data_IF_418683221237
#
_entry.id   IF_418683221237
#
_cell.length_a   1.000
_cell.length_b   1.000
_cell.length_c   1.000
_cell.angle_alpha   90.00
_cell.angle_beta   90.00
_cell.angle_gamma   90.00
#
_symmetry.space_group_name_H-M   'P 1'
#
loop_
_entity.id
_entity.type
_entity.pdbx_description
1 polymer ?
#
# COMPACT_ATOMS: atom_id res chain seq x y z
N UNK A 1 -9.77 23.75 -2.54
CA UNK A 1 -10.35 23.69 -1.91
C UNK A 1 -9.77 23.35 -0.01
N UNK A 2 -9.69 24.69 0.94
CA UNK A 2 -8.91 23.56 2.02
C UNK A 2 -9.83 23.04 2.28
N UNK A 3 -10.01 21.98 2.78
CA UNK A 3 -11.00 20.80 3.63
C UNK A 3 -10.72 21.67 5.15
N UNK A 4 -11.33 21.95 5.98
CA UNK A 4 -11.23 22.01 7.24
C UNK A 4 -10.82 20.86 8.08
N UNK A 5 -9.81 20.65 8.55
CA UNK A 5 -9.33 19.52 8.95
C UNK A 5 -9.47 18.97 10.38
N UNK A 6 -10.76 19.39 10.59
CA UNK A 6 -11.42 19.61 12.17
C UNK A 6 -12.97 18.09 11.36
N UNK A 7 -13.02 17.90 9.87
CA UNK A 7 -14.58 16.56 9.71
C UNK A 7 -13.64 15.65 8.88
N UNK A 8 -12.62 15.64 8.69
CA UNK A 8 -12.03 14.06 7.72
C UNK A 8 -11.20 13.71 8.73
N UNK A 9 -11.46 12.26 9.10
CA UNK A 9 -10.25 11.39 10.21
C UNK A 9 -9.17 11.11 8.98
N UNK A 10 -8.26 10.72 9.77
CA UNK A 10 -6.81 10.36 9.51
C UNK A 10 -6.70 9.94 8.28
N UNK A 11 -7.32 8.90 8.21
CA UNK A 11 -7.21 8.03 6.89
C UNK A 11 -8.08 8.46 5.54
N UNK A 12 -8.81 9.47 5.63
CA UNK A 12 -9.20 10.15 4.85
C UNK A 12 -8.69 10.91 4.08
N UNK A 13 -7.74 12.07 5.15
CA UNK A 13 -6.97 12.93 4.95
C UNK A 13 -5.05 12.28 4.32
N UNK A 14 -4.82 11.35 4.77
CA UNK A 14 -3.99 10.54 4.00
C UNK A 14 -4.69 10.20 2.53
N UNK A 15 -5.81 9.88 1.78
CA UNK A 15 -6.62 9.55 1.25
C UNK A 15 -6.32 10.36 0.04
N UNK A 16 -6.73 11.42 0.60
CA UNK A 16 -6.60 12.52 -0.03
C UNK A 16 -5.48 13.26 -0.90
N UNK A 17 -4.28 13.35 0.22
CA UNK A 17 -3.22 13.61 -0.16
C UNK A 17 -2.15 12.73 -1.32
N UNK A 18 -2.54 11.13 -0.90
CA UNK A 18 -2.13 10.65 -1.85
C UNK A 18 -2.84 10.70 -3.26
N UNK A 19 -3.91 10.84 -3.56
CA UNK A 19 -4.78 11.11 -4.62
C UNK A 19 -4.34 12.34 -5.35
N UNK A 20 -4.16 13.44 -4.42
CA UNK A 20 -3.66 15.14 -5.20
C UNK A 20 -1.94 14.42 -5.64
N UNK A 21 -0.89 13.85 -5.02
CA UNK A 21 -0.03 13.19 -5.57
C UNK A 21 0.28 12.40 -6.69
N UNK A 22 -1.02 11.30 -6.82
CA UNK A 22 -0.99 10.40 -7.56
C UNK A 22 -1.39 11.42 -9.10
N UNK A 23 -2.73 12.14 -9.25
CA UNK A 23 -2.83 13.03 -9.74
C UNK A 23 -2.03 14.27 -10.53
N UNK A 24 -0.92 14.77 -9.53
CA UNK A 24 0.09 15.35 -10.10
C UNK A 24 1.53 14.65 -11.29
N UNK A 25 1.03 13.46 -10.78
CA UNK A 25 2.25 12.29 -12.04
C UNK A 25 1.36 12.13 -13.23
N UNK A 26 0.12 12.18 -13.25
CA UNK A 26 -0.72 12.26 -14.48
C UNK A 26 -1.17 10.81 -13.89
N UNK A 27 -1.57 10.16 -13.37
CA UNK A 27 -2.55 9.04 -13.07
C UNK A 27 -4.05 9.48 -12.99
N UNK A 28 -4.67 9.04 -13.71
CA UNK A 28 -5.88 9.20 -13.72
C UNK A 28 -6.79 8.22 -12.92
N UNK A 29 -8.26 8.81 -12.09
CA UNK A 29 -8.91 7.89 -11.02
C UNK A 29 -9.65 6.51 -12.18
N UNK A 30 -9.30 5.34 -11.49
CA UNK A 30 -9.85 4.06 -12.30
C UNK A 30 -10.80 3.74 -11.20
N UNK A 31 -12.20 3.23 -11.63
CA UNK A 31 -13.20 3.07 -11.00
C UNK A 31 -13.48 1.61 -11.74
N UNK A 32 -14.02 0.91 -10.26
CA UNK A 32 -14.51 -0.91 -10.64
C UNK A 32 -15.37 -0.78 -10.02
N UNK A 33 -16.03 -2.34 -10.33
CA UNK A 33 -17.03 -2.90 -10.01
C UNK A 33 -16.68 -3.56 -8.56
N UNK A 34 -17.67 -4.01 -7.46
CA UNK A 34 -17.14 -4.86 -6.46
C UNK A 34 -17.26 -5.59 -6.94
N UNK A 35 -17.84 -6.81 -8.01
CA UNK A 35 -18.10 -8.24 -7.83
C UNK A 35 -17.93 -8.28 -9.70
N UNK A 36 -17.49 -9.66 -9.78
CA UNK A 36 -17.25 -10.00 -11.28
C UNK A 36 -17.59 -11.66 -11.35
N UNK A 37 -17.58 -12.33 -12.36
CA UNK A 37 -17.60 -13.55 -12.33
C UNK A 37 -16.66 -14.22 -11.88
N UNK A 38 -17.07 -15.40 -10.72
CA UNK A 38 -16.43 -16.44 -10.70
C UNK A 38 -15.13 -17.14 -11.30
N UNK A 39 -15.40 -17.40 -11.92
CA UNK A 39 -14.80 -18.13 -13.10
C UNK A 39 -13.44 -17.03 -13.66
N UNK A 40 -13.26 -15.68 -13.58
CA UNK A 40 -12.50 -15.15 -14.05
C UNK A 40 -11.25 -15.23 -12.69
N UNK A 41 -11.82 -15.07 -11.59
CA UNK A 41 -10.72 -15.26 -10.77
C UNK A 41 -10.42 -16.89 -10.55
N UNK A 42 -10.87 -17.99 -10.59
CA UNK A 42 -10.67 -19.31 -10.72
C UNK A 42 -9.69 -19.99 -11.67
N UNK A 43 -9.68 -19.11 -12.42
CA UNK A 43 -8.84 -19.00 -13.68
C UNK A 43 -7.13 -18.26 -13.43
N UNK A 44 -7.16 -17.60 -12.38
CA UNK A 44 -5.82 -16.75 -12.22
C UNK A 44 -5.59 -16.78 -10.63
N UNK A 45 -6.50 -18.20 -10.53
CA UNK A 45 -5.63 -18.25 -8.26
C UNK A 45 -4.35 -18.03 -8.27
N UNK A 46 -3.39 -18.40 -9.47
CA UNK A 46 -1.99 -18.24 -8.84
C UNK A 46 -1.66 -17.09 -8.38
N UNK A 47 -2.77 -16.27 -8.81
CA UNK A 47 -1.76 -14.75 -8.65
C UNK A 47 -2.65 -13.79 -7.72
N UNK A 48 -3.50 -14.59 -6.95
CA UNK A 48 -4.41 -14.02 -5.27
C UNK A 48 -3.38 -13.94 -5.03
N UNK A 49 -3.58 -12.81 -3.78
CA UNK A 49 -2.88 -13.19 -1.92
C UNK A 49 -3.86 -14.60 -1.15
N UNK A 50 -5.19 -14.49 -1.40
CA UNK A 50 -6.06 -15.19 -1.01
C UNK A 50 -6.61 -16.42 -1.86
N UNK A 51 -6.27 -17.62 -2.16
CA UNK A 51 -7.18 -18.73 -2.31
C UNK A 51 -8.46 -19.03 -2.02
N UNK A 52 -9.02 -18.03 -0.79
CA UNK A 52 -10.59 -18.13 -0.67
C UNK A 52 -11.15 -16.89 -0.64
N UNK A 53 -12.12 -16.85 -2.05
CA UNK A 53 -12.91 -16.37 -2.35
C UNK A 53 -14.28 -16.09 -2.00
N UNK A 54 -14.80 -14.98 -1.48
CA UNK A 54 -16.18 -14.75 -1.38
C UNK A 54 -16.83 -14.71 -2.27
N UNK A 55 -18.46 -15.67 -2.55
CA UNK A 55 -18.69 -15.89 -3.26
C UNK A 55 -20.61 -15.81 -3.02
N UNK A 56 -21.08 -15.09 -4.50
CA UNK A 56 -22.94 -15.61 -4.41
C UNK A 56 -22.88 -15.99 -5.71
N UNK A 57 -24.16 -16.24 -5.74
CA UNK A 57 -25.53 -16.30 -6.47
C UNK A 57 -25.92 -14.44 -7.29
N UNK A 58 -25.79 -14.47 -8.62
CA UNK A 58 -26.77 -13.47 -8.87
C UNK A 58 -28.22 -13.95 -9.70
N UNK A 59 -28.90 -13.09 -9.75
CA UNK A 59 -30.53 -13.13 -9.77
C UNK A 59 -31.14 -14.24 -10.94
N UNK A 60 -29.66 -14.28 -11.82
CA UNK A 60 -29.84 -15.34 -12.98
C UNK A 60 -29.30 -16.74 -12.50
N UNK A 61 -28.58 -17.01 -11.29
CA UNK A 61 -28.23 -18.00 -10.60
C UNK A 61 -26.49 -18.53 -11.10
N UNK A 62 -25.97 -17.51 -11.67
CA UNK A 62 -24.51 -17.12 -12.08
C UNK A 62 -23.64 -17.03 -11.04
N UNK A 63 -22.93 -17.66 -10.70
CA UNK A 63 -21.46 -17.34 -9.45
C UNK A 63 -20.78 -16.23 -9.70
N UNK A 64 -21.11 -15.31 -8.82
CA UNK A 64 -20.54 -14.44 -8.80
C UNK A 64 -19.32 -14.26 -7.66
N UNK A 65 -18.27 -13.30 -7.54
CA UNK A 65 -17.06 -12.80 -6.60
C UNK A 65 -16.80 -11.79 -6.00
N UNK A 66 -17.19 -11.67 -4.87
CA UNK A 66 -16.45 -10.12 -4.45
C UNK A 66 -15.16 -10.03 -4.82
N UNK A 67 -14.55 -8.88 -5.26
CA UNK A 67 -13.35 -8.59 -5.82
C UNK A 67 -12.14 -8.63 -4.79
N UNK A 68 -11.13 -9.77 -4.90
CA UNK A 68 -10.44 -9.92 -3.78
C UNK A 68 -8.95 -9.04 -4.04
N UNK A 69 -9.08 -9.01 -5.24
CA UNK A 69 -7.51 -8.10 -5.83
C UNK A 69 -7.76 -6.96 -6.83
N UNK A 70 -7.39 -5.71 -6.96
CA UNK A 70 -7.73 -4.43 -7.61
C UNK A 70 -6.88 -4.85 -9.01
N UNK A 71 -5.54 -5.60 -8.71
CA UNK A 71 -4.90 -5.31 -10.25
C UNK A 71 -5.46 -6.29 -11.15
N UNK A 72 -5.81 -7.33 -10.73
CA UNK A 72 -6.52 -8.34 -11.98
C UNK A 72 -7.58 -7.91 -12.59
N UNK A 73 -8.62 -7.16 -11.69
CA UNK A 73 -9.49 -6.36 -12.17
C UNK A 73 -8.94 -5.11 -13.43
N UNK A 74 -8.06 -4.11 -12.94
CA UNK A 74 -7.48 -3.54 -13.48
C UNK A 74 -7.63 -4.06 -15.36
N UNK A 75 -6.41 -4.88 -15.05
CA UNK A 75 -5.85 -5.52 -16.32
C UNK A 75 -6.82 -6.26 -17.67
N UNK A 76 -8.11 -6.74 -16.79
CA UNK A 76 -8.88 -7.19 -17.27
C UNK A 76 -9.80 -6.48 -18.16
N UNK A 77 -10.13 -5.29 -17.84
CA UNK A 77 -10.78 -4.40 -17.84
C UNK A 77 -10.08 -2.97 -18.69
N UNK A 78 -8.68 -3.11 -19.13
CA UNK A 78 -8.05 -2.21 -20.02
C UNK A 78 -7.47 -2.74 -21.12
N UNK A 79 -7.42 -2.19 -22.31
CA UNK A 79 -7.14 -2.42 -23.81
C UNK A 79 -5.46 -2.96 -23.82
N UNK A 80 -4.52 -3.86 -24.03
CA UNK A 80 -3.61 -4.25 -24.17
C UNK A 80 -2.66 -3.16 -25.18
N UNK A 81 -1.90 -2.20 -24.75
CA UNK A 81 -0.97 -1.05 -25.20
C UNK A 81 0.39 -1.09 -25.02
N UNK A 82 1.37 -1.88 -25.34
CA UNK A 82 2.25 -2.25 -25.83
C UNK A 82 3.50 -0.69 -26.04
N UNK A 83 2.97 0.35 -26.75
CA UNK A 83 3.64 1.12 -27.55
C UNK A 83 3.44 2.10 -26.61
N UNK A 84 2.55 2.36 -25.63
CA UNK A 84 1.75 3.55 -24.97
C UNK A 84 1.57 3.30 -23.03
N UNK A 85 1.45 4.23 -22.39
CA UNK A 85 1.57 4.35 -21.31
C UNK A 85 -0.23 4.74 -20.78
N UNK A 86 -0.45 3.72 -19.64
CA UNK A 86 -1.78 3.88 -18.83
C UNK A 86 -1.36 3.96 -17.65
N UNK A 87 -1.71 5.11 -17.36
CA UNK A 87 -1.14 5.42 -15.50
C UNK A 87 -2.41 5.70 -14.88
N UNK A 88 -3.20 4.92 -14.43
CA UNK A 88 -4.42 4.51 -13.20
C UNK A 88 -4.23 5.09 -11.62
N UNK A 89 -4.79 5.63 -11.13
CA UNK A 89 -4.64 5.22 -9.87
C UNK A 89 -6.26 5.51 -9.33
N UNK A 90 -6.66 3.95 -8.29
CA UNK A 90 -7.72 3.70 -7.62
C UNK A 90 -7.55 4.04 -6.19
N UNK A 91 -8.94 4.24 -5.42
CA UNK A 91 -9.23 4.15 -3.78
C UNK A 91 -10.54 2.91 -3.81
N UNK A 92 -10.35 1.81 -3.45
CA UNK A 92 -11.11 0.66 -3.79
C UNK A 92 -11.32 -0.64 -2.49
N UNK A 93 -12.07 -0.71 -2.36
CA UNK A 93 -12.42 -1.81 -1.43
C UNK A 93 -12.28 -3.50 -2.13
N UNK A 94 -11.24 -4.35 -1.21
CA UNK A 94 -11.44 -5.53 -1.41
C UNK A 94 -12.00 -6.62 -0.43
N UNK A 95 -12.04 -7.55 -1.11
CA UNK A 95 -12.93 -8.72 -0.03
C UNK A 95 -12.25 -9.71 0.11
N UNK A 96 -12.11 -10.45 1.03
CA UNK A 96 -11.20 -11.14 1.77
C UNK A 96 -11.80 -12.52 2.96
N UNK A 97 -11.03 -13.72 3.04
CA UNK A 97 -11.33 -14.36 3.89
C UNK A 97 -10.05 -14.59 4.97
N UNK A 98 -10.38 -13.98 6.03
CA UNK A 98 -8.83 -13.76 7.12
C UNK A 98 -8.16 -15.40 7.60
N UNK A 99 -7.25 -15.46 7.15
CA UNK A 99 -6.28 -17.39 7.38
C UNK A 99 -6.84 -17.28 8.97
N UNK A 100 -6.75 -16.13 9.67
CA UNK A 100 -6.49 -16.64 11.34
C UNK A 100 -7.86 -17.16 11.94
N UNK A 101 -8.98 -16.10 11.25
CA UNK A 101 -10.30 -15.94 12.27
C UNK A 101 -11.69 -16.69 11.08
N UNK A 102 -11.02 -16.96 9.97
CA UNK A 102 -12.03 -16.94 8.83
C UNK A 102 -13.04 -16.13 8.60
N UNK A 103 -13.35 -14.88 9.31
CA UNK A 103 -13.79 -13.83 8.66
C UNK A 103 -14.03 -13.17 7.75
N UNK A 104 -15.01 -12.94 6.57
CA UNK A 104 -14.57 -12.36 6.07
C UNK A 104 -13.99 -10.62 6.41
N UNK A 105 -13.18 -10.01 5.29
CA UNK A 105 -13.31 -8.65 5.56
C UNK A 105 -13.17 -7.55 4.36
N UNK A 106 -13.38 -6.72 4.64
CA UNK A 106 -13.74 -5.60 3.45
C UNK A 106 -11.88 -4.45 4.12
N UNK A 107 -11.53 -4.53 3.00
CA UNK A 107 -10.30 -4.15 2.86
C UNK A 107 -9.82 -3.01 2.26
N UNK A 108 -9.72 -1.10 2.60
CA UNK A 108 -9.53 0.04 1.43
C UNK A 108 -7.99 -0.62 1.46
N UNK A 109 -7.86 -0.04 0.21
CA UNK A 109 -6.92 0.22 -0.79
C UNK A 109 -6.82 1.25 -1.47
N UNK A 110 -5.66 2.25 -1.43
CA UNK A 110 -5.35 2.80 -2.64
C UNK A 110 -4.22 2.50 -3.38
N UNK A 111 -4.06 3.08 -4.64
CA UNK A 111 -2.49 2.69 -4.95
C UNK A 111 -2.62 3.12 -6.62
N UNK A 112 -1.97 2.91 -7.24
CA UNK A 112 -1.54 3.14 -8.66
C UNK A 112 -0.91 2.04 -9.38
N UNK A 113 -1.20 1.98 -10.77
CA UNK A 113 -0.77 1.00 -11.69
C UNK A 113 -0.58 2.07 -13.06
N UNK A 114 0.42 1.45 -13.40
CA UNK A 114 1.30 1.59 -14.96
C UNK A 114 1.54 0.41 -15.61
N UNK A 115 0.74 0.58 -17.05
CA UNK A 115 0.34 -0.99 -18.17
C UNK A 115 0.92 -0.14 -19.25
N UNK A 116 1.87 -0.58 -20.03
CA UNK A 116 2.40 -0.39 -21.77
C UNK A 116 3.95 -1.07 -21.96
N UNK A 117 4.35 -0.01 -21.88
CA UNK A 117 5.82 0.41 -21.58
C UNK A 117 6.45 0.62 -20.71
N UNK A 118 6.87 -0.52 -20.13
CA UNK A 118 7.98 -0.04 -18.57
C UNK A 118 9.17 0.14 -18.71
N UNK A 119 9.77 1.04 -18.55
CA UNK A 119 11.27 1.70 -18.68
C UNK A 119 11.79 1.69 -17.44
N UNK A 120 13.15 1.54 -17.09
CA UNK A 120 13.85 2.18 -16.07
C UNK A 120 13.83 3.18 -15.11
N UNK A 121 12.69 4.56 -15.99
CA UNK A 121 12.30 5.87 -15.68
C UNK A 121 11.09 5.34 -15.18
N UNK A 122 10.34 4.74 -15.88
CA UNK A 122 8.63 4.70 -15.04
C UNK A 122 9.10 3.46 -13.81
N UNK A 123 10.13 3.20 -13.81
CA UNK A 123 10.15 1.69 -12.00
C UNK A 123 10.39 3.01 -11.34
N UNK A 124 11.73 3.89 -11.65
CA UNK A 124 12.46 4.93 -10.99
C UNK A 124 11.27 6.37 -10.31
N UNK A 125 10.01 6.94 -11.04
CA UNK A 125 8.90 7.23 -10.51
C UNK A 125 8.13 6.16 -9.42
N UNK A 126 7.73 4.91 -10.49
CA UNK A 126 6.95 4.38 -9.36
C UNK A 126 7.47 3.90 -7.45
N UNK A 127 9.08 3.69 -7.64
CA UNK A 127 9.47 3.80 -6.26
C UNK A 127 9.88 5.08 -5.30
N UNK A 128 9.42 5.89 -6.43
CA UNK A 128 9.69 7.71 -6.30
C UNK A 128 7.92 8.08 -5.18
N UNK A 129 6.95 7.64 -5.86
CA UNK A 129 6.06 7.34 -5.57
C UNK A 129 5.76 6.60 -4.09
N UNK A 130 5.73 5.63 -3.95
CA UNK A 130 6.01 4.92 -3.32
C UNK A 130 6.14 5.47 -1.88
N UNK A 131 7.57 5.91 -2.11
CA UNK A 131 8.38 6.65 -0.90
C UNK A 131 7.54 7.73 -0.67
N UNK A 132 7.13 8.49 -1.67
CA UNK A 132 5.85 9.94 -1.22
C UNK A 132 4.86 9.26 -0.60
N UNK A 133 4.24 8.18 -0.73
CA UNK A 133 3.45 7.80 -0.34
C UNK A 133 3.53 7.53 1.10
N UNK A 134 4.54 6.60 1.67
CA UNK A 134 5.10 6.26 2.76
C UNK A 134 5.24 7.61 3.85
N UNK A 135 5.92 8.30 3.13
CA UNK A 135 6.02 9.83 3.51
C UNK A 135 4.51 10.15 4.12
N UNK A 136 3.73 10.48 3.26
CA UNK A 136 2.47 11.08 3.49
C UNK A 136 1.86 10.30 4.79
N UNK A 137 2.37 9.02 4.92
CA UNK A 137 1.37 8.55 6.07
C UNK A 137 2.52 8.33 7.42
N UNK A 138 4.25 8.50 7.12
CA UNK A 138 4.96 8.96 8.01
C UNK A 138 6.68 9.58 7.73
N UNK A 139 6.67 9.87 8.42
CA UNK A 139 8.42 10.46 8.45
C UNK A 139 9.39 9.00 8.45
N UNK A 140 8.74 8.25 10.13
CA UNK A 140 9.47 7.25 9.97
C UNK A 140 8.86 6.01 9.34
N UNK A 141 9.47 5.69 8.44
CA UNK A 141 9.02 4.57 6.86
C UNK A 141 9.97 4.38 6.41
N UNK A 142 10.03 3.11 5.81
CA UNK A 142 11.01 2.56 5.06
C UNK A 142 10.39 1.81 3.55
N UNK A 143 11.09 1.76 2.92
CA UNK A 143 10.83 1.23 1.95
C UNK A 143 11.85 0.19 1.52
N UNK A 144 11.32 -1.18 1.18
CA UNK A 144 12.36 -2.02 1.33
C UNK A 144 12.50 -2.99 -0.18
N UNK A 145 13.39 -2.47 -0.44
CA UNK A 145 13.35 -3.17 -2.36
C UNK A 145 14.27 -4.24 -2.60
N UNK A 146 13.35 -5.26 -3.60
CA UNK A 146 14.07 -6.70 -4.19
C UNK A 146 14.18 -6.51 -5.82
N UNK A 147 15.49 -7.07 -5.95
CA UNK A 147 15.26 -7.12 -7.80
C UNK A 147 15.21 -8.77 -7.83
N UNK A 148 14.63 -9.85 -8.35
CA UNK A 148 13.86 -10.64 -8.29
C UNK A 148 14.71 -11.70 -9.44
N UNK A 149 15.28 -10.50 -10.34
CA UNK A 149 15.95 -11.08 -11.80
C UNK A 149 17.60 -11.17 -11.27
N UNK A 150 18.16 -10.75 -10.44
CA UNK A 150 19.43 -10.70 -10.12
C UNK A 150 19.54 -11.86 -8.46
N UNK A 151 18.80 -12.26 -8.01
CA UNK A 151 18.06 -13.72 -7.44
C UNK A 151 18.25 -14.72 -8.70
N UNK A 152 17.18 -14.30 -9.61
CA UNK A 152 16.89 -15.57 -10.54
C UNK A 152 18.71 -15.67 -11.42
N UNK A 153 19.40 -15.00 -12.22
CA UNK A 153 20.63 -14.87 -12.48
C UNK A 153 21.84 -15.14 -11.75
N UNK A 154 22.04 -15.27 -10.47
CA UNK A 154 22.42 -15.84 -9.24
C UNK A 154 22.13 -17.40 -9.33
N UNK A 155 21.23 -17.95 -9.22
CA UNK A 155 20.63 -19.32 -9.24
C UNK A 155 21.22 -19.81 -10.36
N UNK A 156 20.60 -19.40 -11.78
CA UNK A 156 21.20 -20.04 -13.04
C UNK A 156 22.70 -19.89 -13.28
N UNK A 157 23.32 -19.98 -12.89
CA UNK A 157 24.50 -20.28 -12.84
C UNK A 157 24.87 -20.99 -12.71
N UNK A 158 24.06 -22.15 -11.96
CA UNK A 158 24.45 -23.19 -11.31
C UNK A 158 23.54 -24.27 -11.57
N UNK A 159 22.30 -23.96 -11.92
CA UNK A 159 21.44 -25.15 -12.02
C UNK A 159 20.23 -24.56 -13.45
N UNK A 160 19.91 -25.27 -13.98
CA UNK A 160 18.85 -24.79 -14.88
C UNK A 160 17.19 -25.83 -14.45
N UNK A 161 17.36 -26.30 -13.35
CA UNK A 161 16.68 -26.93 -12.40
C UNK A 161 15.37 -26.40 -12.10
N UNK A 162 14.35 -26.12 -12.64
CA UNK A 162 13.12 -25.36 -12.43
C UNK A 162 12.28 -25.33 -10.81
N UNK A 163 12.43 -27.02 -10.59
CA UNK A 163 11.70 -26.85 -9.03
C UNK A 163 13.24 -26.71 -8.48
N UNK A 164 14.23 -26.67 -8.42
CA UNK A 164 15.37 -26.53 -7.41
C UNK A 164 15.48 -24.81 -7.69
N UNK A 165 15.29 -24.20 -8.70
CA UNK A 165 15.49 -23.00 -8.64
C UNK A 165 14.06 -22.58 -7.93
N UNK A 166 12.79 -22.24 -8.24
CA UNK A 166 11.92 -22.07 -7.28
C UNK A 166 11.41 -22.51 -5.80
N UNK A 167 12.56 -23.30 -5.02
CA UNK A 167 12.96 -23.61 -4.18
C UNK A 167 13.85 -22.91 -3.19
N UNK A 168 14.98 -22.82 -3.71
CA UNK A 168 15.86 -21.78 -3.63
C UNK A 168 15.52 -20.02 -3.21
N UNK A 169 14.52 -20.03 -4.69
CA UNK A 169 14.09 -18.52 -4.57
C UNK A 169 13.17 -18.55 -3.21
N UNK A 170 12.17 -19.29 -2.63
CA UNK A 170 11.41 -19.71 -1.42
C UNK A 170 12.31 -19.42 -0.40
N UNK A 171 13.37 -20.13 -0.13
CA UNK A 171 14.19 -20.49 1.21
C UNK A 171 15.09 -19.33 1.09
N UNK A 172 15.41 -18.41 -0.03
CA UNK A 172 16.16 -16.69 0.18
C UNK A 172 14.69 -15.81 0.47
N UNK A 173 13.68 -16.15 0.68
CA UNK A 173 12.53 -14.92 0.46
C UNK A 173 12.41 -15.39 2.19
N UNK A 174 12.62 -16.69 2.69
CA UNK A 174 12.38 -16.85 4.07
C UNK A 174 13.75 -16.59 4.99
N UNK A 175 14.79 -16.15 4.33
CA UNK A 175 16.07 -16.28 4.87
C UNK A 175 16.41 -17.32 5.57
N UNK A 176 16.33 -18.32 5.06
CA UNK A 176 16.14 -20.03 5.73
C UNK A 176 17.71 -20.63 4.85
N UNK A 177 18.82 -19.96 5.67
CA UNK A 177 20.25 -20.47 5.24
C UNK A 177 20.54 -22.27 5.07
N UNK A 178 19.90 -22.79 6.29
CA UNK A 178 20.06 -23.76 6.63
C UNK A 178 18.88 -24.44 5.20
N UNK A 179 18.43 -24.39 5.06
CA UNK A 179 17.55 -25.04 3.73
C UNK A 179 17.91 -24.69 2.23
N UNK A 180 19.05 -23.65 2.07
CA UNK A 180 19.38 -23.38 0.48
C UNK A 180 20.57 -24.23 1.08
N UNK A 181 21.32 -24.35 2.15
CA UNK A 181 22.28 -25.09 1.88
C UNK A 181 21.98 -27.24 1.68
N UNK A 182 21.28 -27.22 2.23
CA UNK A 182 20.23 -28.25 2.12
C UNK A 182 19.98 -29.07 0.54
N UNK A 183 19.40 -27.88 0.07
CA UNK A 183 18.83 -28.30 -1.29
C UNK A 183 19.94 -28.01 -2.26
N UNK A 184 20.54 -27.26 -2.00
CA UNK A 184 21.97 -27.41 -2.75
C UNK A 184 23.03 -28.50 -2.53
N UNK A 185 22.48 -29.44 -1.25
CA UNK A 185 23.75 -30.62 -1.14
C UNK A 185 22.68 -31.73 -1.62
N UNK A 186 21.43 -31.95 -1.35
CA UNK A 186 20.42 -32.84 -2.02
C UNK A 186 20.71 -33.13 -3.61
N UNK A 187 20.60 -31.54 -4.14
CA UNK A 187 20.76 -31.84 -5.64
C UNK A 187 22.31 -31.61 -6.64
N UNK A 188 23.31 -31.71 -5.79
CA UNK A 188 24.66 -31.40 -5.78
C UNK A 188 25.29 -30.87 -6.41
N UNK A 189 24.67 -29.55 -6.19
CA UNK A 189 25.08 -28.43 -6.53
C UNK A 189 26.28 -28.04 -5.94
N UNK A 190 27.56 -27.05 -6.19
CA UNK A 190 28.62 -26.81 -5.74
C UNK A 190 28.33 -26.02 -4.10
N UNK A 191 29.73 -26.55 -3.84
CA UNK A 191 29.68 -25.15 -2.45
C UNK A 191 30.26 -23.61 -2.80
N UNK A 192 30.40 -23.47 -3.93
CA UNK A 192 30.00 -21.84 -4.45
C UNK A 192 28.67 -21.63 -4.72
N UNK A 193 28.15 -22.61 -5.15
CA UNK A 193 26.68 -22.26 -5.30
C UNK A 193 25.94 -21.66 -4.19
N UNK A 194 26.02 -22.80 -3.05
CA UNK A 194 25.87 -22.93 -1.72
C UNK A 194 25.58 -21.37 -0.99
N UNK A 195 27.23 -21.11 -1.66
CA UNK A 195 28.07 -20.17 -0.19
C UNK A 195 27.36 -18.76 -1.05
N UNK A 196 26.97 -18.68 -2.46
CA UNK A 196 27.01 -17.23 -3.86
C UNK A 196 25.07 -17.10 -2.98
N UNK A 197 24.27 -18.16 -2.86
CA UNK A 197 22.99 -17.96 -2.73
C UNK A 197 22.57 -17.52 -1.51
N UNK A 198 23.25 -17.93 -0.17
CA UNK A 198 23.41 -17.83 1.45
C UNK A 198 23.80 -16.63 1.62
N UNK A 199 24.74 -15.86 0.79
CA UNK A 199 25.04 -14.37 1.10
C UNK A 199 24.18 -13.73 0.53
N UNK A 200 23.23 -13.76 -0.92
CA UNK A 200 22.31 -12.99 -1.27
C UNK A 200 21.10 -13.34 -0.45
N UNK A 201 20.82 -14.44 0.37
CA UNK A 201 19.43 -13.89 1.32
C UNK A 201 20.44 -13.13 2.87
N UNK A 202 21.55 -13.45 2.96
CA UNK A 202 21.93 -12.23 4.06
C UNK A 202 22.06 -10.74 3.77
N UNK A 203 22.03 -10.32 2.55
CA UNK A 203 22.08 -9.25 1.84
C UNK A 203 21.31 -8.35 2.50
N UNK A 204 21.01 -7.56 3.33
CA UNK A 204 20.03 -6.22 3.68
C UNK A 204 20.65 -4.75 4.04
N UNK A 205 19.79 -3.79 3.62
CA UNK A 205 20.45 -2.68 4.48
C UNK A 205 20.49 -1.44 3.48
N UNK A 206 21.13 -0.52 3.10
CA UNK A 206 21.36 0.61 2.46
C UNK A 206 21.76 0.25 1.30
N UNK A 207 20.83 0.79 0.27
CA UNK A 207 21.83 0.68 -1.25
C UNK A 207 23.37 0.28 -1.57
N UNK A 208 23.91 1.60 -1.59
CA UNK A 208 25.41 1.63 -1.71
C UNK A 208 26.39 0.35 -1.10
N UNK A 209 25.71 0.23 0.23
CA UNK A 209 26.08 -1.18 0.87
C UNK A 209 25.97 -2.23 0.05
N UNK A 210 24.64 -2.68 -0.34
CA UNK A 210 24.18 -3.81 -0.70
C UNK A 210 24.97 -3.90 -2.82
N UNK A 211 24.49 -2.87 -3.10
CA UNK A 211 25.25 -2.60 -4.51
C UNK A 211 26.91 -3.44 -4.13
N UNK A 212 27.85 -2.71 -3.48
CA UNK A 212 28.99 -3.04 -3.58
C UNK A 212 29.36 -4.22 -2.80
N UNK A 213 28.39 -4.99 -2.04
CA UNK A 213 28.59 -6.57 -2.08
C UNK A 213 28.15 -7.50 -2.56
N UNK A 214 26.85 -7.22 -3.43
CA UNK A 214 26.36 -7.92 -5.00
C UNK A 214 27.45 -7.78 -6.09
N UNK A 215 28.11 -6.94 -6.57
CA UNK A 215 29.50 -6.59 -7.34
C UNK A 215 30.21 -7.13 -7.10
N UNK A 216 30.56 -7.90 -5.80
CA UNK A 216 31.98 -8.72 -5.38
C UNK A 216 31.36 -10.27 -5.33
N UNK A 217 29.87 -10.34 -5.25
CA UNK A 217 29.45 -12.40 -5.12
C UNK A 217 29.14 -12.39 -6.54
N UNK A 218 28.63 -11.66 -7.44
CA UNK A 218 28.41 -11.75 -8.67
C UNK A 218 28.55 -10.40 -9.86
N UNK A 219 30.16 -10.98 -9.59
CA UNK A 219 30.37 -9.44 -11.15
C UNK A 219 30.14 -9.39 -12.17
N UNK A 220 29.54 -11.01 -12.72
CA UNK A 220 29.48 -10.46 -14.14
C UNK A 220 27.92 -10.29 -14.40
N UNK A 221 26.39 -10.15 -13.83
CA UNK A 221 25.54 -9.75 -13.72
C UNK A 221 25.41 -8.01 -13.84
N UNK A 222 25.08 -7.76 -15.12
CA UNK A 222 24.58 -6.50 -15.58
C UNK A 222 23.41 -5.81 -14.64
N UNK A 223 22.65 -6.34 -14.28
CA UNK A 223 21.15 -6.26 -14.06
C UNK A 223 21.44 -5.42 -12.85
N UNK A 224 22.62 -5.79 -11.69
CA UNK A 224 22.61 -4.74 -10.90
C UNK A 224 23.03 -3.65 -11.37
N UNK A 225 23.85 -3.02 -12.29
CA UNK A 225 24.46 -2.00 -12.85
C UNK A 225 22.99 -1.12 -13.31
N UNK A 226 21.96 -2.05 -13.92
CA UNK A 226 20.50 -1.22 -14.41
C UNK A 226 20.22 -0.90 -12.77
N UNK A 227 19.67 -1.91 -11.69
CA UNK A 227 18.83 -1.79 -10.97
C UNK A 227 19.80 -0.87 -10.18
N UNK A 228 20.85 -0.08 -9.87
CA UNK A 228 21.43 -0.17 -9.21
C UNK A 228 20.79 2.03 -9.53
N UNK A 229 21.21 2.24 -11.50
CA UNK A 229 20.96 3.19 -11.74
C UNK A 229 19.41 3.48 -11.47
N UNK A 230 18.29 2.85 -11.33
CA UNK A 230 16.90 2.76 -10.99
C UNK A 230 16.65 3.48 -9.56
N UNK A 231 17.64 2.61 -9.14
CA UNK A 231 17.33 2.70 -7.21
C UNK A 231 18.12 4.48 -7.60
N UNK A 232 19.44 4.75 -7.93
CA UNK A 232 19.72 6.18 -7.69
C UNK A 232 18.91 7.21 -7.95
N UNK A 233 18.28 6.74 -9.12
CA UNK A 233 17.24 8.15 -10.17
C UNK A 233 15.91 8.62 -9.12
N UNK A 234 15.56 7.36 -7.79
CA UNK A 234 14.79 7.60 -7.05
C UNK A 234 15.30 9.20 -6.57
N UNK A 235 14.21 10.17 -5.92
CA UNK A 235 14.71 11.59 -5.25
C UNK A 235 15.60 11.68 -4.47
N UNK A 236 16.37 12.38 -4.64
CA UNK A 236 17.56 12.50 -3.60
C UNK A 236 16.87 12.47 -2.20
N UNK A 237 16.11 13.63 -1.80
CA UNK A 237 15.53 13.49 -0.30
C UNK A 237 14.21 12.12 -0.15
N UNK A 238 14.66 11.58 -0.52
CA UNK A 238 14.04 10.15 -0.51
C UNK A 238 14.86 8.85 0.16
N UNK A 239 16.14 9.13 -0.53
CA UNK A 239 17.06 8.00 -0.55
C UNK A 239 17.53 7.40 0.96
N UNK A 240 17.05 7.97 1.63
CA UNK A 240 17.56 7.66 3.31
C UNK A 240 16.38 6.81 3.37
N UNK A 241 15.36 7.01 2.83
CA UNK A 241 14.20 6.25 3.39
C UNK A 241 13.92 4.61 2.52
N UNK A 242 14.99 4.12 1.51
CA UNK A 242 15.13 3.40 1.05
C UNK A 242 16.44 2.36 1.88
N UNK A 243 15.75 0.71 1.35
CA UNK A 243 16.96 -0.58 1.52
C UNK A 243 16.77 -1.51 0.12
N UNK A 244 17.74 -2.06 0.87
CA UNK A 244 17.47 -3.56 -0.55
C UNK A 244 17.50 -4.74 0.67
N UNK A 245 16.74 -5.22 -0.09
CA UNK A 245 16.23 -7.04 0.95
C UNK A 245 15.91 -7.73 -0.25
N UNK A 246 16.19 -9.34 0.14
CA UNK A 246 15.93 -9.96 -0.90
C UNK A 246 14.58 -11.21 -0.57
N UNK A 247 14.52 -10.69 0.86
CA UNK A 247 13.43 -11.57 1.55
C UNK A 247 12.25 -11.54 0.85
N UNK A 248 11.70 -11.05 -0.05
CA UNK A 248 10.54 -10.61 -1.04
C UNK A 248 10.48 -11.67 -1.75
N UNK A 249 11.30 -12.30 -1.96
CA UNK A 249 11.50 -13.31 -3.17
C UNK A 249 10.29 -14.44 -3.08
N UNK A 250 9.71 -14.55 -2.19
CA UNK A 250 8.73 -15.40 -1.79
C UNK A 250 7.73 -15.32 -2.40
N UNK A 251 6.92 -13.60 -2.99
CA UNK A 251 5.96 -13.51 -3.66
C UNK A 251 5.96 -13.27 -5.36
N UNK A 252 7.61 -14.23 -5.78
CA UNK A 252 7.75 -14.26 -7.33
C UNK A 252 6.80 -14.85 -8.16
N UNK A 253 5.40 -15.52 -7.84
CA UNK A 253 4.42 -16.08 -8.38
C UNK A 253 3.75 -15.11 -9.21
N UNK A 254 4.04 -13.75 -7.91
CA UNK A 254 2.98 -12.31 -8.45
C UNK A 254 3.96 -11.70 -9.75
N UNK A 255 5.35 -11.38 -8.94
CA UNK A 255 6.14 -10.23 -9.38
C UNK A 255 7.25 -10.97 -10.17
N UNK A 256 7.63 -10.08 -10.99
CA UNK A 256 9.16 -10.31 -11.57
C UNK A 256 9.87 -8.98 -11.88
N UNK A 257 11.19 -9.02 -11.91
CA UNK A 257 12.27 -7.89 -12.02
C UNK A 257 12.11 -7.55 -10.53
N UNK A 258 11.73 -5.90 -10.41
CA UNK A 258 11.54 -5.16 -9.09
C UNK A 258 10.25 -5.55 -7.95
N UNK A 259 10.25 -6.00 -7.26
CA UNK A 259 9.42 -5.95 -5.88
C UNK A 259 9.90 -5.67 -4.85
N UNK A 260 8.99 -4.92 -3.93
CA UNK A 260 9.29 -3.66 -2.79
C UNK A 260 7.50 -3.84 -1.91
N UNK A 261 8.07 -3.47 -0.74
CA UNK A 261 7.20 -3.59 0.33
C UNK A 261 7.55 -2.11 0.87
N UNK A 262 6.62 -1.74 1.60
CA UNK A 262 6.71 -0.52 2.28
C UNK A 262 6.40 -0.54 4.00
N UNK A 263 7.39 0.13 4.75
CA UNK A 263 7.22 -0.12 6.14
C UNK A 263 6.92 0.94 7.24
N UNK A 264 6.11 0.99 8.35
CA UNK A 264 6.14 2.09 9.22
C UNK A 264 6.59 1.44 10.55
N UNK A 265 7.06 2.33 11.62
CA UNK A 265 7.61 2.36 12.49
C UNK A 265 6.12 2.17 13.47
N UNK A 266 6.08 0.99 14.31
CA UNK A 266 5.04 0.60 15.21
C UNK A 266 3.45 -0.03 14.36
N UNK A 267 3.97 -0.69 13.20
CA UNK A 267 3.47 -1.40 12.38
C UNK A 267 3.93 -2.72 12.14
N UNK A 268 3.68 -4.05 12.33
CA UNK A 268 4.53 -5.19 12.22
C UNK A 268 4.07 -5.32 10.87
N UNK A 269 3.15 -5.29 10.44
CA UNK A 269 2.81 -5.54 8.95
C UNK A 269 2.91 -4.25 7.87
N UNK A 270 3.27 -5.05 6.69
CA UNK A 270 3.50 -3.70 5.43
C UNK A 270 2.35 -2.94 4.96
N UNK A 271 2.64 -1.78 4.91
CA UNK A 271 1.58 -0.80 4.70
C UNK A 271 1.47 -0.89 3.57
N UNK A 272 2.28 -0.74 2.55
CA UNK A 272 2.50 -1.00 1.23
C UNK A 272 3.02 -2.18 0.56
N UNK A 273 2.69 -2.62 -0.44
CA UNK A 273 3.62 -3.50 -1.56
C UNK A 273 3.18 -3.24 -2.81
N UNK A 274 3.86 -3.91 -3.71
CA UNK A 274 4.33 -3.36 -5.29
C UNK A 274 5.17 -4.30 -6.21
N UNK A 275 5.40 -4.23 -7.18
CA UNK A 275 6.30 -4.71 -8.44
C UNK A 275 6.25 -4.79 -9.06
N UNK A 276 7.08 -5.14 -10.55
CA UNK A 276 6.62 -5.52 -11.80
C UNK A 276 5.58 -6.78 -11.86
N UNK A 277 4.79 -6.91 -12.80
CA UNK A 277 4.02 -8.34 -12.85
C UNK A 277 3.86 -8.87 -14.44
N UNK A 278 4.67 -8.44 -15.15
CA UNK A 278 4.65 -9.03 -16.66
C UNK A 278 4.50 -10.63 -16.90
N UNK A 279 4.46 -11.11 -16.14
CA UNK A 279 4.00 -13.00 -15.81
C UNK A 279 2.58 -12.72 -15.87
N UNK A 280 2.11 -11.86 -15.17
CA UNK A 280 0.90 -11.86 -14.90
C UNK A 280 0.14 -11.23 -15.94
N UNK A 281 0.34 -10.32 -16.58
CA UNK A 281 0.13 -9.85 -18.02
C UNK A 281 0.41 -10.53 -19.22
N UNK A 282 1.63 -11.62 -19.17
CA UNK A 282 1.74 -12.51 -20.16
C UNK A 282 0.77 -13.91 -20.29
N UNK A 283 0.47 -13.90 -19.01
CA UNK A 283 -1.03 -14.90 -18.76
C UNK A 283 -1.84 -14.77 -19.34
N UNK A 284 -2.64 -13.83 -19.06
CA UNK A 284 -3.84 -13.16 -19.67
C UNK A 284 -3.51 -12.50 -21.26
N UNK A 285 -2.49 -12.93 -21.92
CA UNK A 285 -2.72 -12.59 -23.16
C UNK A 285 -2.07 -11.26 -23.52
N UNK A 286 -1.48 -10.54 -22.58
CA UNK A 286 -1.24 -9.17 -22.78
C UNK A 286 0.26 -8.93 -23.30
N UNK A 287 0.50 -8.24 -24.42
CA UNK A 287 2.26 -7.47 -24.66
C UNK A 287 2.72 -6.54 -23.80
N UNK A 288 2.08 -5.61 -22.98
CA UNK A 288 1.96 -4.56 -22.28
C UNK A 288 3.08 -5.13 -20.98
N UNK A 289 3.59 -4.38 -20.36
CA UNK A 289 4.47 -4.68 -18.99
C UNK A 289 3.69 -3.93 -17.78
N UNK A 290 3.80 -3.70 -16.47
CA UNK A 290 2.92 -3.49 -15.99
C UNK A 290 3.57 -3.50 -14.71
N UNK A 291 3.65 -1.97 -13.57
CA UNK A 291 4.15 -2.37 -12.69
C UNK A 291 2.85 -1.16 -11.87
N UNK A 292 3.13 -1.52 -10.22
CA UNK A 292 2.06 -0.74 -9.55
C UNK A 292 2.32 -0.97 -8.26
N UNK A 293 1.85 -0.35 -7.38
CA UNK A 293 1.75 -0.66 -6.00
C UNK A 293 0.08 -0.45 -4.87
N UNK A 294 -0.01 -0.67 -3.86
CA UNK A 294 -1.13 -0.82 -2.83
C UNK A 294 -0.37 -0.30 -1.96
N UNK A 295 -1.58 0.62 -1.35
CA UNK A 295 -1.39 0.93 0.35
C UNK A 295 -2.57 0.64 0.85
N UNK A 296 -2.53 -0.12 1.86
CA UNK A 296 -3.34 -0.83 2.57
C UNK A 296 -3.61 0.15 4.25
N UNK A 297 -4.85 1.08 3.65
CA UNK A 297 -5.08 1.60 4.67
C UNK A 297 -6.17 1.33 5.88
N UNK A 298 -6.63 0.25 5.99
CA UNK A 298 -7.09 -0.33 7.08
C UNK A 298 -5.67 -1.06 8.00
N UNK A 299 -4.24 -0.70 7.54
CA UNK A 299 -3.43 -1.15 8.97
C UNK A 299 -2.85 0.10 9.36
N UNK A 300 -3.52 1.47 9.16
CA UNK A 300 -3.27 2.86 9.49
C UNK A 300 -3.86 2.87 10.77
N UNK A 301 -5.45 2.09 10.83
CA UNK A 301 -6.08 2.47 12.02
C UNK A 301 -5.38 1.94 13.35
N UNK A 302 -4.18 1.27 13.08
CA UNK A 302 -3.03 0.89 14.39
C UNK A 302 -2.40 2.05 14.91
N UNK A 303 -2.02 3.21 13.83
CA UNK A 303 -1.24 4.25 13.76
C UNK A 303 -2.12 5.35 15.28
N UNK A 304 -3.42 4.47 15.88
CA UNK A 304 -3.89 5.74 16.79
C UNK A 304 -4.29 6.60 16.44
N UNK A 305 -5.36 7.14 16.03
CA UNK A 305 -5.81 8.56 15.88
C UNK A 305 -5.21 9.37 17.54
N UNK A 306 -4.51 10.45 17.55
CA UNK A 306 -4.86 11.01 18.41
C UNK A 306 -6.00 11.10 19.14
N UNK A 307 -6.42 10.66 20.17
CA UNK A 307 -7.43 10.82 20.91
C UNK A 307 -8.12 12.19 20.37
N UNK A 308 -9.21 12.56 20.08
CA UNK A 308 -8.87 13.96 20.05
C UNK A 308 -9.41 14.64 21.38
N UNK A 309 -9.11 15.30 22.16
CA UNK A 309 -8.81 15.36 23.79
C UNK A 309 -10.32 15.76 24.00
N UNK A 310 -11.02 16.15 23.14
CA UNK A 310 -12.98 16.66 23.45
C UNK A 310 -13.56 16.22 21.98
N UNK A 311 -14.54 16.01 22.83
CA UNK A 311 -15.74 15.44 21.85
C UNK A 311 -16.02 16.58 20.24
N UNK A 312 -16.03 17.66 21.51
CA UNK A 312 -16.37 19.20 20.70
C UNK A 312 -15.67 20.13 21.12
N UNK A 313 -15.46 20.94 20.29
CA UNK A 313 -14.65 22.48 20.46
C UNK A 313 -15.40 23.06 21.52
N UNK A 314 -16.82 23.57 21.19
CA UNK A 314 -17.63 24.79 21.81
C UNK A 314 -18.49 23.72 21.85
N UNK A 315 -19.50 24.29 23.47
CA UNK A 315 -20.56 23.96 23.63
C UNK A 315 -21.68 25.15 24.14
N UNK A 316 -22.70 25.20 23.45
CA UNK A 316 -23.38 26.29 23.62
C UNK A 316 -24.64 25.35 24.78
N UNK A 317 -24.57 26.28 26.15
CA UNK A 317 -25.80 25.98 26.74
C UNK A 317 -27.16 27.06 26.74
N UNK A 318 -28.63 26.87 26.11
CA UNK A 318 -29.45 26.84 26.18
C UNK A 318 -30.61 26.88 27.41
N UNK A 319 -31.27 27.40 27.44
CA UNK A 319 -32.90 27.28 28.26
C UNK A 319 -33.74 27.15 27.24
N UNK A 320 -34.94 26.82 27.80
CA UNK A 320 -36.30 26.07 27.08
C UNK A 320 -36.80 27.59 26.39
N UNK A 321 -36.58 28.30 26.71
CA UNK A 321 -37.29 29.77 26.82
C UNK A 321 -36.57 30.51 25.97
N UNK A 322 -35.04 29.92 25.13
CA UNK A 322 -34.07 30.41 24.22
C UNK A 322 -35.08 30.95 22.86
N UNK A 323 -34.76 32.06 22.77
CA UNK A 323 -35.07 32.25 21.00
C UNK A 323 -33.96 31.72 20.44
N UNK A 324 -34.77 30.67 19.35
CA UNK A 324 -34.29 29.70 18.13
C UNK A 324 -33.74 30.65 17.13
N UNK A 325 -34.04 31.39 16.94
CA UNK A 325 -33.24 32.53 15.72
C UNK A 325 -31.87 32.96 16.60
N UNK A 326 -32.06 33.33 17.46
CA UNK A 326 -30.52 33.82 18.13
C UNK A 326 -29.47 32.82 18.27
N UNK A 327 -30.11 31.21 19.16
CA UNK A 327 -29.08 30.53 18.98
C UNK A 327 -28.68 29.96 18.05
N UNK A 328 -29.55 29.84 16.64
CA UNK A 328 -28.99 29.26 15.32
C UNK A 328 -27.79 30.37 15.05
N UNK A 329 -28.31 31.42 15.39
CA UNK A 329 -26.64 32.75 14.98
C UNK A 329 -25.77 32.82 15.55
N UNK A 330 -25.57 32.27 16.54
CA UNK A 330 -24.76 32.01 17.53
C UNK A 330 -23.82 30.64 17.25
N UNK A 331 -24.41 29.63 17.01
CA UNK A 331 -23.94 28.13 16.64
C UNK A 331 -23.18 28.31 15.02
N UNK A 332 -23.89 29.76 14.09
CA UNK A 332 -23.52 29.49 12.75
C UNK A 332 -22.53 30.56 13.02
N UNK A 333 -21.95 31.50 13.72
CA UNK A 333 -21.12 32.49 14.06
C UNK A 333 -20.04 31.59 14.53
N UNK A 334 -19.75 30.94 15.24
CA UNK A 334 -18.95 30.07 15.90
C UNK A 334 -18.44 28.89 14.53
N UNK A 335 -19.70 27.76 14.29
CA UNK A 335 -18.96 27.17 12.82
C UNK A 335 -18.36 27.68 11.89
N UNK A 336 -19.06 29.03 11.50
CA UNK A 336 -17.74 29.67 10.04
C UNK A 336 -16.75 29.99 10.65
N UNK A 337 -16.32 29.72 11.70
CA UNK A 337 -14.81 30.36 12.24
C UNK A 337 -14.09 28.59 11.92
N UNK A 338 -14.70 27.53 12.17
CA UNK A 338 -13.76 26.30 11.24
C UNK A 338 -13.88 25.13 12.61
N UNK A 339 -14.57 25.45 13.60
CA UNK A 339 -14.64 25.60 14.92
C UNK A 339 -16.13 24.26 15.14
N UNK A 340 -15.61 22.76 15.77
CA UNK A 340 -17.29 22.34 16.48
C UNK A 340 -17.96 22.76 17.21
N UNK A 341 -19.02 23.05 17.00
CA UNK A 341 -19.85 23.20 17.84
C UNK A 341 -21.02 22.59 17.97
N UNK A 342 -22.09 22.40 19.25
CA UNK A 342 -22.70 21.39 19.89
C UNK A 342 -23.68 22.45 20.88
N UNK A 343 -25.13 22.54 20.75
CA UNK A 343 -25.98 23.67 21.17
C UNK A 343 -27.05 23.02 22.15
N UNK A 344 -26.73 22.73 23.24
CA UNK A 344 -27.20 21.55 24.68
C UNK A 344 -28.49 22.39 25.18
N UNK A 345 -29.26 21.41 26.08
CA UNK A 345 -29.50 22.37 27.12
C UNK A 345 -28.70 21.76 28.67
N UNK A 346 -28.84 20.23 28.34
CA UNK A 346 -27.38 20.25 30.03
C UNK A 346 -26.47 19.39 29.33
N UNK A 347 -25.70 19.53 29.95
CA UNK A 347 -24.16 18.83 29.62
C UNK A 347 -24.11 16.96 29.77
N UNK A 348 -23.95 15.94 28.52
CA UNK A 348 -23.74 14.70 29.02
C UNK A 348 -22.52 14.40 29.72
N UNK A 349 -22.45 13.64 30.61
CA UNK A 349 -21.65 13.51 31.77
C UNK A 349 -20.00 13.03 31.50
N UNK A 350 -19.97 12.54 30.60
CA UNK A 350 -19.29 11.64 29.94
C UNK A 350 -18.38 12.96 28.40
N UNK A 351 -19.13 13.48 27.74
CA UNK A 351 -18.61 14.85 26.81
C UNK A 351 -17.87 15.20 27.20
N UNK A 352 -16.77 15.46 26.30
CA UNK A 352 -15.70 15.97 26.73
C UNK A 352 -15.66 17.40 25.44
N UNK A 353 -15.48 18.53 26.08
CA UNK A 353 -15.73 19.77 25.34
C UNK A 353 -14.32 20.56 25.56
N UNK A 354 -13.88 21.71 24.63
CA UNK A 354 -12.53 22.37 24.99
C UNK A 354 -13.44 23.75 25.79
N UNK A 355 -14.88 24.78 24.99
CA UNK A 355 -15.21 25.55 25.45
C UNK A 355 -16.61 25.54 26.12
N UNK A 356 -16.85 26.57 26.76
CA UNK A 356 -18.74 26.30 27.28
C UNK A 356 -18.47 27.55 27.60
N UNK A 357 -20.46 27.61 26.34
CA UNK A 357 -20.66 29.13 26.18
C UNK A 357 -21.96 28.83 27.09
N UNK A 358 -22.54 30.15 27.35
CA UNK A 358 -24.12 30.69 27.48
C UNK A 358 -24.94 30.99 26.48
N UNK A 359 -25.96 31.12 25.80
CA UNK A 359 -27.08 31.82 25.38
C UNK A 359 -27.42 32.93 26.29
N UNK A 360 -26.83 33.93 26.33
CA UNK A 360 -27.82 35.26 27.34
C UNK A 360 -28.50 35.87 25.80
N UNK A 361 -29.71 35.78 25.85
CA UNK A 361 -30.62 36.67 25.02
C UNK A 361 -30.35 36.85 23.50
N UNK A 362 -29.39 37.49 23.02
CA UNK A 362 -29.07 37.41 21.51
C UNK A 362 -27.25 36.90 21.01
N UNK A 363 -26.44 36.78 22.23
CA UNK A 363 -25.43 36.60 22.41
C UNK A 363 -24.79 35.41 23.36
N UNK A 364 -23.52 34.34 22.91
CA UNK A 364 -23.07 33.52 23.31
C UNK A 364 -22.14 33.66 24.29
N UNK A 365 -22.15 33.65 25.48
CA UNK A 365 -21.19 34.23 26.50
C UNK A 365 -20.17 33.31 26.62
N UNK A 366 -18.71 33.44 26.96
CA UNK A 366 -17.58 32.12 27.70
C UNK A 366 -18.39 32.25 28.77
N UNK A 367 -18.10 30.79 29.51
CA UNK A 367 -18.07 30.34 31.05
C UNK A 367 -17.04 29.65 31.42
N UNK A 368 -16.73 28.76 30.53
CA UNK A 368 -15.46 28.05 30.81
C UNK A 368 -14.60 27.32 29.54
N UNK A 369 -13.27 27.23 29.80
CA UNK A 369 -12.44 26.70 28.65
C UNK A 369 -11.67 25.86 29.25
N UNK A 370 -11.49 24.20 29.06
CA UNK A 370 -10.57 23.60 29.12
C UNK A 370 -9.14 23.42 28.58
N UNK A 371 -8.47 22.86 29.31
CA UNK A 371 -7.24 22.96 29.16
C UNK A 371 -6.66 21.55 27.67
#
# INVERSE_FOLDING_TARGET
MKTNNYIVNNEEQILFALRDLYEAYGYSQYKMVKFEEYDFYAKNKDFLVSDNIITFNDTNGKLMALKPDVTLSIIKNTKDCPDERRKVYYNENVYRVSKSSHSFKELMQAGIECIGDIDSYIIAEILSLAVSSLKLISNDSILSISNLDILSYAIDLYTDNTAVKENLIGYVGEKNINAIEKECEENNLSKEAAKTICSIAKLHGKPSIVFNELKKIIPECNIISEFENIVNAVYPSLQDMLEIDFSYAGDIKYYNGIAFKGFVNGIPESVLSGGQYDGLMKKMGRKSGAIGFAVYLGTLERIGEPKAKFDVDTVILYDSNADISSLGSAVKKIADTGVSVMALKSIPQKLKYKKLMKLNGKEAELIETNA
#
